data_IF_311740951473
#
_entry.id   IF_311740951473
#
_cell.length_a   1.000
_cell.length_b   1.000
_cell.length_c   1.000
_cell.angle_alpha   90.00
_cell.angle_beta   90.00
_cell.angle_gamma   90.00
#
_symmetry.space_group_name_H-M   'P 1'
#
loop_
_entity.id
_entity.type
_entity.pdbx_description
1 polymer ?
#
# COMPACT_ATOMS: atom_id res chain seq x y z
N UNK A 1 -42.57 9.75 75.74
CA UNK A 1 -44.13 9.30 76.32
C UNK A 1 -44.88 9.73 74.59
N UNK A 2 -45.05 8.65 74.33
CA UNK A 2 -46.20 8.64 73.44
C UNK A 2 -46.50 9.93 71.79
N UNK A 3 -46.56 9.41 70.78
CA UNK A 3 -47.52 8.36 70.11
C UNK A 3 -47.17 8.20 69.09
N UNK A 4 -47.33 7.44 67.96
CA UNK A 4 -47.60 7.44 66.30
C UNK A 4 -49.07 7.87 66.45
N UNK A 5 -49.81 8.58 65.78
CA UNK A 5 -51.43 8.84 64.84
C UNK A 5 -50.34 9.06 63.35
N UNK A 6 -51.32 8.07 62.15
CA UNK A 6 -51.14 8.27 61.06
C UNK A 6 -52.86 8.83 60.63
N UNK A 7 -53.19 9.87 59.65
CA UNK A 7 -54.33 9.65 58.95
C UNK A 7 -54.14 10.27 57.82
N UNK A 8 -54.51 9.48 56.40
CA UNK A 8 -55.09 10.09 55.11
C UNK A 8 -55.03 11.55 54.77
N UNK A 9 -54.49 11.73 53.36
CA UNK A 9 -54.79 11.49 52.31
C UNK A 9 -56.20 12.33 51.16
N UNK A 10 -55.46 13.13 50.16
CA UNK A 10 -56.21 13.73 48.89
C UNK A 10 -55.40 15.25 49.21
N UNK A 11 -55.03 15.62 47.86
CA UNK A 11 -55.19 14.93 46.40
C UNK A 11 -55.09 16.05 45.44
N UNK A 12 -53.81 15.89 44.47
CA UNK A 12 -54.43 17.16 43.59
C UNK A 12 -52.16 17.01 42.79
N UNK A 13 -52.39 16.13 41.79
CA UNK A 13 -51.27 15.65 40.79
C UNK A 13 -51.16 17.14 40.08
N UNK A 14 -49.52 17.28 40.09
CA UNK A 14 -48.73 18.00 39.51
C UNK A 14 -48.11 16.96 38.81
N UNK A 15 -47.98 16.82 37.39
CA UNK A 15 -47.33 15.85 36.29
C UNK A 15 -45.90 17.04 36.19
N UNK A 16 -45.15 16.62 36.77
CA UNK A 16 -44.23 16.84 36.52
C UNK A 16 -42.97 15.82 35.37
N UNK A 17 -43.64 15.89 34.17
CA UNK A 17 -42.36 15.43 33.01
C UNK A 17 -40.79 15.70 33.51
N UNK A 18 -40.38 15.21 34.71
CA UNK A 18 -38.93 14.59 34.87
C UNK A 18 -38.56 14.09 33.38
N UNK A 19 -37.66 14.14 32.78
CA UNK A 19 -37.35 13.31 31.64
C UNK A 19 -36.29 12.34 32.51
N UNK A 20 -35.98 11.10 32.69
CA UNK A 20 -35.51 10.20 32.68
C UNK A 20 -35.14 10.22 31.12
N UNK A 21 -33.65 11.03 30.46
CA UNK A 21 -33.02 10.77 29.12
C UNK A 21 -32.04 9.34 29.29
N UNK A 22 -32.19 8.24 29.15
CA UNK A 22 -31.56 7.43 29.36
C UNK A 22 -30.14 7.65 28.99
N UNK A 23 -29.26 7.19 29.26
CA UNK A 23 -27.21 7.21 29.39
C UNK A 23 -27.23 5.95 28.22
N UNK A 24 -27.65 6.00 27.22
CA UNK A 24 -27.47 5.25 26.05
C UNK A 24 -25.95 6.42 26.02
N UNK A 25 -25.01 5.88 25.95
CA UNK A 25 -23.79 6.13 25.78
C UNK A 25 -23.42 5.07 24.43
N UNK A 26 -24.09 5.43 23.39
CA UNK A 26 -24.21 5.27 22.15
C UNK A 26 -22.71 5.48 21.52
N UNK A 27 -21.66 4.41 22.08
CA UNK A 27 -20.66 4.85 21.05
C UNK A 27 -20.91 4.45 20.11
N UNK A 28 -20.91 5.78 19.09
CA UNK A 28 -20.93 6.14 17.57
C UNK A 28 -19.62 4.83 17.47
N UNK A 29 -19.15 4.08 16.87
CA UNK A 29 -18.08 3.12 16.97
C UNK A 29 -17.55 4.30 15.48
N UNK A 30 -16.20 4.83 16.13
CA UNK A 30 -15.53 5.56 15.35
C UNK A 30 -15.03 4.99 14.73
N UNK A 31 -15.36 4.56 12.92
CA UNK A 31 -14.49 3.63 12.04
C UNK A 31 -13.32 4.13 12.15
N UNK A 32 -12.21 3.91 12.09
CA UNK A 32 -10.93 4.08 11.50
C UNK A 32 -11.06 4.47 10.47
N UNK A 33 -10.49 6.02 10.37
CA UNK A 33 -9.95 6.45 8.99
C UNK A 33 -9.17 5.83 8.25
N UNK A 34 -9.19 5.23 7.01
CA UNK A 34 -9.30 4.74 5.85
C UNK A 34 -8.33 5.68 4.91
N UNK A 35 -7.35 5.61 4.16
CA UNK A 35 -6.81 6.82 3.31
C UNK A 35 -6.03 5.97 2.39
N UNK A 36 -6.02 6.07 1.09
CA UNK A 36 -4.98 5.19 0.33
C UNK A 36 -4.44 6.64 -0.06
N UNK A 37 -3.19 6.42 -0.75
CA UNK A 37 -2.26 7.39 -1.16
C UNK A 37 -1.80 7.20 -2.41
N UNK A 38 -1.94 7.54 -3.62
CA UNK A 38 -1.84 6.88 -4.85
C UNK A 38 -1.04 7.77 -5.97
N UNK A 39 0.14 7.06 -6.10
CA UNK A 39 0.83 8.53 -7.53
C UNK A 39 0.87 7.75 -9.01
N UNK A 40 1.50 8.36 -9.62
CA UNK A 40 0.98 8.05 -11.46
C UNK A 40 2.23 9.47 -11.76
N UNK A 41 2.33 7.87 -13.05
CA UNK A 41 3.27 8.46 -14.44
C UNK A 41 3.07 9.63 -15.62
N UNK A 42 1.43 10.16 -15.10
CA UNK A 42 1.06 11.16 -15.92
C UNK A 42 0.66 12.41 -15.85
N UNK A 43 1.27 12.97 -14.37
CA UNK A 43 1.35 14.30 -14.05
C UNK A 43 2.14 14.16 -12.52
N UNK A 44 2.54 12.98 -12.60
CA UNK A 44 3.29 13.10 -10.72
C UNK A 44 2.67 13.64 -9.38
N UNK A 45 0.82 13.71 -9.49
CA UNK A 45 0.04 14.38 -8.28
C UNK A 45 0.02 13.25 -7.85
N UNK A 46 -0.30 13.41 -6.42
CA UNK A 46 -0.80 12.40 -5.27
C UNK A 46 -1.90 12.54 -5.02
N UNK A 47 -2.74 11.53 -5.34
CA UNK A 47 -4.24 11.37 -5.29
C UNK A 47 -4.64 10.65 -3.83
N UNK A 48 -5.63 11.04 -3.05
CA UNK A 48 -6.06 10.66 -1.56
C UNK A 48 -7.37 10.17 -1.45
N UNK A 49 -7.79 9.47 -1.61
CA UNK A 49 -8.83 8.61 -1.29
C UNK A 49 -9.28 8.13 0.42
N UNK A 50 -10.20 8.78 0.33
CA UNK A 50 -11.23 8.28 1.60
C UNK A 50 -12.06 6.73 1.72
N UNK A 51 -11.46 6.10 1.59
CA UNK A 51 -12.41 4.84 1.35
C UNK A 51 -12.81 3.98 2.78
N UNK A 52 -12.88 4.44 3.76
CA UNK A 52 -13.67 3.86 5.03
C UNK A 52 -14.96 3.52 4.86
N UNK A 53 -15.55 4.00 3.52
CA UNK A 53 -16.73 3.23 3.06
C UNK A 53 -16.53 3.60 1.50
N UNK A 54 -16.58 2.63 1.32
CA UNK A 54 -16.53 2.61 -0.53
C UNK A 54 -17.40 2.62 -1.15
N UNK A 55 -18.60 2.83 -0.81
CA UNK A 55 -20.28 3.27 -1.08
C UNK A 55 -19.95 4.84 -1.09
N UNK A 56 -19.00 5.67 -0.48
CA UNK A 56 -19.21 7.05 -0.35
C UNK A 56 -17.45 7.37 -0.32
N UNK A 57 -16.49 7.16 -1.53
CA UNK A 57 -15.17 7.32 -1.45
C UNK A 57 -15.49 8.85 -1.74
N UNK A 58 -15.01 9.50 -0.74
CA UNK A 58 -14.43 11.04 -0.59
C UNK A 58 -12.60 11.18 -1.47
N UNK A 59 -12.29 11.92 -2.36
CA UNK A 59 -10.92 11.84 -3.05
C UNK A 59 -10.38 13.68 -2.65
N UNK A 60 -9.18 13.79 -2.76
CA UNK A 60 -8.75 14.88 -3.09
C UNK A 60 -7.07 14.61 -3.81
N UNK A 61 -6.42 15.99 -4.30
CA UNK A 61 -5.13 15.84 -4.62
C UNK A 61 -4.68 16.43 -4.19
N UNK A 62 -3.59 16.57 -4.22
CA UNK A 62 -2.27 16.91 -4.29
C UNK A 62 -1.38 16.88 -5.04
N UNK A 63 -1.54 18.58 -5.73
CA UNK A 63 -0.79 18.93 -6.71
C UNK A 63 0.85 19.27 -6.35
N UNK A 64 1.72 18.17 -7.25
CA UNK A 64 2.94 18.47 -6.78
C UNK A 64 3.52 19.06 -8.01
N UNK A 65 4.88 19.52 -7.78
CA UNK A 65 6.06 20.07 -8.79
C UNK A 65 6.67 19.55 -9.66
N UNK A 66 6.50 17.84 -9.67
CA UNK A 66 6.90 16.75 -10.64
C UNK A 66 6.04 16.05 -11.63
N UNK A 67 5.92 14.97 -12.46
CA UNK A 67 5.43 15.31 -13.35
C UNK A 67 5.20 13.76 -13.68
N UNK A 68 5.86 12.98 -13.11
CA UNK A 68 5.53 11.32 -13.01
C UNK A 68 6.16 11.19 -11.74
N UNK A 69 5.82 9.85 -10.90
CA UNK A 69 6.06 9.45 -9.64
C UNK A 69 5.58 8.15 -9.66
N UNK A 70 6.66 7.55 -8.92
CA UNK A 70 6.09 5.71 -8.23
C UNK A 70 6.06 5.71 -7.27
N UNK A 71 6.51 4.96 -6.15
CA UNK A 71 6.38 4.55 -4.81
C UNK A 71 6.06 5.70 -3.98
N UNK A 72 4.88 5.56 -2.91
CA UNK A 72 4.19 6.55 -2.52
C UNK A 72 4.54 6.02 -0.80
N UNK A 73 4.54 6.80 0.40
CA UNK A 73 4.35 6.59 1.46
C UNK A 73 3.78 7.54 1.95
N UNK A 74 3.08 7.66 3.44
CA UNK A 74 2.54 8.39 4.00
C UNK A 74 3.02 7.98 5.52
N UNK A 75 3.67 9.05 6.57
CA UNK A 75 3.63 8.88 7.75
C UNK A 75 3.28 9.66 8.55
N UNK A 76 2.29 9.51 9.50
CA UNK A 76 0.85 10.00 10.13
C UNK A 76 1.92 10.70 11.05
N UNK A 77 2.87 10.25 11.64
CA UNK A 77 3.49 11.07 12.52
C UNK A 77 3.80 12.91 12.32
N UNK A 78 4.54 12.89 11.32
CA UNK A 78 4.79 13.87 10.58
C UNK A 78 4.26 14.69 9.82
N UNK A 79 3.05 14.11 9.42
CA UNK A 79 1.93 14.21 8.30
C UNK A 79 2.68 14.44 7.15
N UNK A 80 3.58 13.62 6.75
CA UNK A 80 4.07 13.31 5.31
C UNK A 80 3.53 12.81 4.11
N UNK A 81 3.60 12.99 3.43
CA UNK A 81 3.55 12.30 2.20
C UNK A 81 5.22 12.30 1.27
N UNK A 82 5.54 10.90 0.65
CA UNK A 82 7.16 10.78 0.36
C UNK A 82 5.94 10.22 -0.67
N UNK A 83 7.01 10.31 -2.36
CA UNK A 83 6.85 9.92 -3.48
C UNK A 83 8.72 9.45 -3.69
N UNK A 84 9.04 8.80 -4.44
CA UNK A 84 10.02 8.32 -5.60
C UNK A 84 9.13 8.81 -6.79
N UNK A 85 10.28 10.01 -6.90
CA UNK A 85 9.91 11.15 -8.23
C UNK A 85 10.49 10.79 -9.46
N UNK A 86 9.89 10.02 -10.20
CA UNK A 86 10.64 9.49 -11.72
C UNK A 86 10.91 10.56 -12.69
N UNK A 87 10.60 12.26 -12.04
CA UNK A 87 10.52 13.08 -12.95
C UNK A 87 11.87 13.61 -12.36
N UNK A 88 12.23 13.80 -11.33
CA UNK A 88 14.06 14.36 -10.55
C UNK A 88 14.75 13.35 -10.32
N UNK A 89 14.46 11.91 -10.05
CA UNK A 89 14.96 10.72 -9.58
C UNK A 89 15.70 10.39 -8.46
N UNK A 90 15.01 11.29 -7.47
CA UNK A 90 15.70 11.68 -5.95
C UNK A 90 13.73 11.27 -5.11
N UNK A 91 14.12 11.09 -4.09
CA UNK A 91 12.59 11.21 -2.62
C UNK A 91 12.34 12.52 -2.56
N UNK A 92 11.44 12.83 -2.85
CA UNK A 92 10.04 13.74 -2.46
C UNK A 92 9.23 14.19 -1.40
N UNK A 93 8.78 14.42 -0.30
CA UNK A 93 8.28 14.42 0.88
C UNK A 93 7.44 16.15 0.89
N UNK A 94 6.41 15.89 0.76
CA UNK A 94 5.58 17.25 1.08
C UNK A 94 4.58 16.77 2.53
N UNK A 95 5.05 17.73 3.41
CA UNK A 95 5.22 18.12 4.92
C UNK A 95 4.10 18.91 5.23
N UNK A 96 2.94 18.67 6.24
CA UNK A 96 1.99 19.95 6.69
C UNK A 96 0.79 19.58 5.86
N UNK A 97 0.62 18.31 5.24
CA UNK A 97 -0.52 17.76 4.59
C UNK A 97 -1.80 17.63 5.31
N UNK A 98 -2.61 18.88 5.67
CA UNK A 98 -3.50 18.60 6.99
C UNK A 98 -4.65 17.59 6.09
N UNK A 99 -4.99 16.25 6.41
CA UNK A 99 -5.71 15.46 6.15
C UNK A 99 -7.42 15.78 7.35
N UNK A 100 -7.42 16.46 7.30
CA UNK A 100 -8.56 16.94 7.96
C UNK A 100 -9.65 16.34 7.71
N UNK A 101 -11.08 15.74 8.49
CA UNK A 101 -12.28 15.07 8.03
C UNK A 101 -12.64 15.65 6.41
N UNK A 102 -12.49 16.76 6.04
CA UNK A 102 -12.74 17.50 4.43
C UNK A 102 -11.45 17.28 3.99
N UNK A 103 -11.10 16.25 2.72
CA UNK A 103 -10.03 16.08 1.97
C UNK A 103 -10.00 17.04 1.43
N UNK A 104 -9.18 18.24 1.42
CA UNK A 104 -9.15 18.93 0.63
C UNK A 104 -7.70 19.19 -0.98
N UNK A 105 -8.13 19.61 -1.95
CA UNK A 105 -7.02 19.65 -2.90
C UNK A 105 -6.55 20.52 -2.88
N UNK A 106 -5.04 20.66 -2.80
CA UNK A 106 -3.97 21.72 -2.73
C UNK A 106 -3.04 21.59 -3.33
N UNK A 107 -2.13 22.46 -3.75
CA UNK A 107 -0.81 22.61 -4.50
C UNK A 107 0.02 22.50 -3.48
N UNK A 108 1.12 21.57 -3.48
CA UNK A 108 2.29 21.45 -2.19
C UNK A 108 3.50 21.51 -2.72
N UNK A 109 4.49 22.07 -2.38
CA UNK A 109 5.91 22.25 -2.60
C UNK A 109 6.67 21.28 -1.63
N UNK A 110 7.62 20.35 -2.36
CA UNK A 110 8.57 19.60 -1.54
C UNK A 110 9.37 19.73 -0.72
N UNK A 111 9.28 19.74 0.54
CA UNK A 111 10.35 20.60 1.43
C UNK A 111 11.14 19.74 2.54
N UNK A 112 10.94 18.14 1.85
CA UNK A 112 11.75 16.98 2.72
C UNK A 112 12.07 16.37 1.40
N UNK A 113 13.78 16.41 1.18
CA UNK A 113 14.45 16.04 -0.42
C UNK A 113 15.59 15.57 -0.05
N UNK A 114 15.83 14.65 -1.02
CA UNK A 114 16.88 13.87 -1.33
C UNK A 114 18.07 14.00 -2.32
N UNK A 115 18.91 13.38 -2.52
CA UNK A 115 19.97 13.43 -3.51
C UNK A 115 18.75 12.74 -4.77
N UNK A 116 19.52 13.05 -5.78
CA UNK A 116 18.67 12.63 -7.21
C UNK A 116 19.58 11.33 -7.62
N UNK A 117 19.66 10.43 -7.05
CA UNK A 117 20.74 9.09 -6.91
C UNK A 117 20.47 8.24 -8.55
N UNK A 118 19.07 8.19 -8.34
CA UNK A 118 18.20 7.38 -9.15
C UNK A 118 18.38 7.71 -10.75
N UNK A 119 17.83 6.38 -11.58
CA UNK A 119 17.67 6.78 -12.64
C UNK A 119 16.27 6.41 -13.11
N UNK A 120 15.69 4.55 -12.44
CA UNK A 120 14.56 4.49 -12.58
C UNK A 120 14.08 3.96 -11.32
N UNK A 121 13.70 4.80 -10.50
CA UNK A 121 12.59 4.58 -9.15
C UNK A 121 11.36 4.11 -9.68
N UNK A 122 11.00 3.33 -8.69
CA UNK A 122 9.88 2.35 -8.51
C UNK A 122 9.15 2.37 -7.12
N UNK A 123 9.02 1.30 -6.36
CA UNK A 123 8.54 1.18 -5.25
C UNK A 123 9.73 1.74 -3.68
N UNK A 124 8.74 2.39 -3.13
CA UNK A 124 9.54 3.25 -1.74
C UNK A 124 8.68 1.78 -0.13
N UNK A 125 10.03 1.41 0.31
CA UNK A 125 9.48 0.59 1.44
C UNK A 125 10.62 1.52 2.76
N UNK A 126 9.75 1.22 3.62
CA UNK A 126 9.91 2.30 5.14
C UNK A 126 9.90 1.40 6.55
N UNK A 127 11.05 1.72 7.36
CA UNK A 127 11.23 1.19 8.18
C UNK A 127 12.80 1.82 9.30
N UNK A 128 11.09 2.60 9.99
CA UNK A 128 11.32 3.46 10.67
C UNK A 128 12.01 4.79 10.06
N UNK A 129 13.17 5.31 10.45
CA UNK A 129 13.81 6.16 9.69
C UNK A 129 14.39 6.04 8.30
N UNK A 130 14.58 4.73 8.18
CA UNK A 130 15.10 4.23 6.57
C UNK A 130 13.59 4.41 5.35
N UNK A 131 14.04 4.81 3.97
CA UNK A 131 13.43 5.07 3.04
C UNK A 131 14.38 3.67 2.09
N UNK A 132 13.75 2.78 1.70
CA UNK A 132 14.45 1.85 0.63
C UNK A 132 13.71 2.36 -0.55
N UNK A 133 14.27 2.68 -1.75
CA UNK A 133 13.94 2.89 -2.95
C UNK A 133 14.84 1.91 -4.03
N UNK A 134 13.33 1.25 -4.71
CA UNK A 134 13.94 0.19 -5.81
C UNK A 134 14.11 1.64 -7.00
N UNK A 135 15.46 0.57 -8.00
CA UNK A 135 15.52 1.21 -9.12
C UNK A 135 16.28 0.34 -10.01
N UNK A 136 14.97 0.34 -11.13
CA UNK A 136 14.98 -0.65 -12.02
C UNK A 136 15.92 -0.64 -13.33
N UNK A 137 16.53 0.19 -13.28
CA UNK A 137 17.56 0.59 -14.39
C UNK A 137 18.88 -0.57 -14.03
N UNK A 138 19.27 -0.62 -15.36
CA UNK A 138 20.55 -1.63 -15.69
C UNK A 138 21.46 -1.50 -14.81
N UNK A 139 22.25 -1.73 -14.09
CA UNK A 139 22.99 -1.49 -12.69
C UNK A 139 24.70 -2.12 -13.74
N UNK A 140 24.83 -2.61 -14.84
CA UNK A 140 26.14 -3.12 -15.30
C UNK A 140 26.63 -2.93 -16.74
N UNK A 141 25.04 -2.23 -17.16
CA UNK A 141 25.78 -2.12 -18.69
C UNK A 141 25.20 -3.29 -19.62
N UNK A 142 24.78 -4.72 -19.24
CA UNK A 142 24.88 -5.66 -19.74
C UNK A 142 22.88 -5.98 -19.51
N UNK A 143 22.14 -6.11 -20.29
CA UNK A 143 21.05 -5.83 -19.99
C UNK A 143 20.21 -7.31 -20.21
N UNK A 144 21.20 -8.22 -20.04
CA UNK A 144 20.92 -9.85 -20.21
C UNK A 144 21.61 -10.26 -18.78
N UNK A 145 21.92 -9.49 -17.94
CA UNK A 145 22.18 -9.40 -16.71
C UNK A 145 20.83 -9.09 -15.45
N UNK A 146 20.19 -10.43 -14.99
CA UNK A 146 19.03 -9.87 -14.01
C UNK A 146 19.68 -9.17 -12.71
N UNK A 147 19.73 -7.87 -12.83
CA UNK A 147 20.22 -6.79 -11.83
C UNK A 147 18.91 -5.86 -11.67
N UNK A 148 19.35 -5.05 -10.72
CA UNK A 148 18.77 -3.82 -10.18
C UNK A 148 19.16 -3.30 -9.03
N UNK A 149 19.18 -1.67 -8.22
CA UNK A 149 19.97 -1.27 -7.02
C UNK A 149 18.33 -0.88 -6.17
N UNK A 150 18.94 -1.25 -4.65
CA UNK A 150 18.72 -0.50 -3.46
C UNK A 150 19.11 0.92 -3.39
N UNK A 151 18.28 2.02 -3.59
CA UNK A 151 18.81 2.73 -2.96
C UNK A 151 18.48 3.12 -1.25
N UNK A 152 19.21 3.28 -0.51
CA UNK A 152 18.94 3.37 1.30
C UNK A 152 19.36 4.48 1.65
N UNK A 153 18.07 5.70 1.84
CA UNK A 153 18.28 7.03 2.36
C UNK A 153 17.97 6.64 3.99
N UNK A 154 18.70 7.50 4.86
CA UNK A 154 18.22 8.18 6.35
C UNK A 154 17.95 9.36 5.89
N UNK A 155 16.25 9.52 7.15
CA UNK A 155 15.76 10.65 6.86
C UNK A 155 16.22 11.35 8.09
N UNK A 156 16.80 12.74 8.29
CA UNK A 156 16.54 13.49 9.27
C UNK A 156 16.05 15.04 9.14
N UNK A 157 15.08 14.91 10.09
CA UNK A 157 14.38 16.13 9.95
C UNK A 157 13.62 16.65 8.69
N UNK A 158 14.40 17.67 7.85
CA UNK A 158 13.60 17.41 6.29
C UNK A 158 14.77 17.26 4.63
N UNK A 159 15.68 16.62 5.26
CA UNK A 159 16.52 16.09 4.52
C UNK A 159 16.35 14.29 4.43
N UNK A 160 16.91 13.70 3.21
CA UNK A 160 16.84 12.31 3.37
C UNK A 160 18.37 12.49 2.92
N UNK A 161 19.05 11.80 3.18
CA UNK A 161 20.71 11.54 2.93
C UNK A 161 20.75 10.22 2.83
N UNK A 162 21.33 9.90 1.54
CA UNK A 162 21.86 8.32 1.14
C UNK A 162 22.84 7.52 1.83
N UNK A 163 22.36 6.77 2.54
CA UNK A 163 23.40 6.03 3.19
C UNK A 163 24.30 5.14 2.46
N UNK A 164 23.92 4.21 1.64
CA UNK A 164 24.57 3.13 0.57
C UNK A 164 23.70 2.81 -0.63
N UNK A 165 24.19 2.16 -1.59
CA UNK A 165 23.30 1.27 -2.46
C UNK A 165 23.73 -0.28 -2.49
N UNK A 166 22.60 -1.09 -2.71
CA UNK A 166 22.72 -2.24 -2.87
C UNK A 166 22.39 -2.82 -4.79
N UNK A 167 23.58 -3.57 -5.01
CA UNK A 167 23.14 -3.66 -6.10
C UNK A 167 22.46 -5.27 -6.17
N UNK A 168 22.01 -5.93 -6.65
CA UNK A 168 20.82 -7.26 -6.74
C UNK A 168 21.01 -8.25 -7.67
N UNK A 169 20.80 -9.31 -7.71
CA UNK A 169 21.15 -10.08 -8.37
C UNK A 169 19.71 -10.99 -9.15
N UNK A 170 18.85 -9.69 -8.79
CA UNK A 170 17.53 -10.10 -9.34
C UNK A 170 17.08 -8.71 -10.19
N UNK A 171 15.72 -8.79 -11.13
CA UNK A 171 15.87 -7.15 -11.60
C UNK A 171 14.78 -6.64 -10.32
N UNK A 172 14.68 -5.80 -9.94
CA UNK A 172 13.53 -5.16 -9.25
C UNK A 172 12.52 -4.29 -9.84
N UNK A 173 11.36 -4.72 -8.86
CA UNK A 173 10.13 -3.91 -9.16
C UNK A 173 9.44 -3.27 -7.56
N UNK A 174 8.71 -4.30 -7.03
CA UNK A 174 7.52 -3.74 -5.90
C UNK A 174 9.18 -4.61 -4.41
N UNK A 175 8.56 -3.67 -3.64
CA UNK A 175 9.53 -4.17 -2.13
C UNK A 175 8.38 -3.96 -0.97
N UNK A 176 8.50 -4.66 0.19
CA UNK A 176 7.56 -4.39 1.19
C UNK A 176 8.45 -4.55 2.45
N UNK A 177 8.60 -4.32 3.68
CA UNK A 177 9.41 -4.87 4.62
C UNK A 177 8.51 -5.74 5.78
N UNK A 178 9.25 -6.98 6.16
CA UNK A 178 8.11 -7.87 7.27
C UNK A 178 9.53 -7.82 8.39
N UNK A 179 8.81 -6.84 9.20
CA UNK A 179 9.91 -7.21 10.16
C UNK A 179 11.71 -6.45 9.95
N UNK A 180 12.63 -7.14 9.99
CA UNK A 180 14.06 -6.64 9.80
C UNK A 180 13.96 -7.45 8.21
N UNK A 181 13.21 -7.83 7.67
CA UNK A 181 13.61 -8.52 6.27
C UNK A 181 12.99 -7.87 5.47
N UNK A 182 13.37 -7.33 3.96
CA UNK A 182 12.78 -6.45 2.50
C UNK A 182 12.79 -7.99 1.64
N UNK A 183 10.93 -7.95 1.66
CA UNK A 183 10.81 -9.20 0.47
C UNK A 183 10.80 -7.95 -0.78
N UNK A 184 10.99 -8.57 -1.47
CA UNK A 184 11.02 -7.58 -3.02
C UNK A 184 10.81 -8.55 -4.00
N UNK A 185 10.39 -7.93 -5.42
CA UNK A 185 9.75 -8.61 -6.75
C UNK A 185 10.81 -9.08 -7.58
N UNK A 186 11.01 -9.76 -7.84
CA UNK A 186 12.10 -10.30 -9.21
C UNK A 186 11.17 -9.78 -10.84
N UNK A 187 11.70 -8.52 -10.89
CA UNK A 187 10.75 -8.23 -12.79
C UNK A 187 11.02 -9.56 -13.25
N UNK A 188 9.78 -9.28 -14.57
CA UNK A 188 10.33 -10.05 -16.03
C UNK A 188 9.55 -11.50 -15.18
N UNK A 189 9.68 -11.87 -14.03
CA UNK A 189 8.92 -13.59 -13.39
C UNK A 189 8.26 -13.21 -12.49
N UNK A 190 7.79 -14.26 -12.13
CA UNK A 190 6.62 -14.95 -10.86
C UNK A 190 7.63 -14.69 -9.33
N UNK A 191 8.18 -14.31 -9.19
CA UNK A 191 9.14 -14.70 -8.31
C UNK A 191 9.19 -13.88 -7.03
N UNK A 192 9.06 -14.24 -6.12
CA UNK A 192 9.43 -13.53 -4.48
C UNK A 192 10.28 -13.69 -3.83
N UNK A 193 11.12 -13.11 -3.40
CA UNK A 193 12.48 -13.02 -2.99
C UNK A 193 12.57 -12.01 -1.64
N UNK A 194 13.43 -12.97 -1.06
CA UNK A 194 13.74 -12.32 0.23
C UNK A 194 15.18 -11.69 0.88
N UNK A 195 15.40 -11.01 1.38
CA UNK A 195 16.83 -9.92 2.05
C UNK A 195 16.91 -10.28 3.38
N UNK A 196 17.07 -11.35 4.23
CA UNK A 196 17.46 -11.36 5.71
C UNK A 196 17.81 -10.34 6.47
N UNK A 197 17.47 -9.29 7.49
CA UNK A 197 18.09 -8.42 8.35
C UNK A 197 18.84 -7.35 7.20
N UNK A 198 17.89 -6.68 6.37
CA UNK A 198 18.49 -6.31 4.92
C UNK A 198 19.50 -4.80 5.59
N UNK A 199 18.72 -3.92 6.30
CA UNK A 199 19.50 -2.95 6.71
C UNK A 199 20.82 -2.92 7.64
N UNK A 200 21.09 -4.53 8.09
CA UNK A 200 22.22 -4.45 8.62
C UNK A 200 23.82 -4.26 8.02
N UNK A 201 22.77 -3.97 6.47
CA UNK A 201 24.16 -4.32 5.31
C UNK A 201 24.19 -2.24 5.50
N UNK A 202 25.16 -1.82 5.69
CA UNK A 202 25.70 -0.68 5.83
C UNK A 202 26.74 0.03 5.04
N UNK A 203 26.97 -0.82 4.12
CA UNK A 203 28.27 -0.29 3.29
C UNK A 203 27.22 -0.74 1.44
N UNK A 204 28.21 0.31 1.00
CA UNK A 204 27.16 -0.27 -0.64
C UNK A 204 28.22 -1.26 -1.46
N UNK A 205 27.35 -2.33 -1.82
CA UNK A 205 27.46 -3.36 -1.90
C UNK A 205 26.67 -4.55 -3.08
N UNK A 206 27.49 -5.53 -3.29
CA UNK A 206 26.10 -6.26 -4.30
C UNK A 206 25.56 -6.83 -3.18
N UNK A 207 24.05 -7.78 -2.98
CA UNK A 207 23.16 -8.79 -2.24
C UNK A 207 22.66 -9.43 -2.89
N UNK A 208 22.96 -10.92 -2.91
CA UNK A 208 22.27 -12.28 -3.30
C UNK A 208 20.82 -12.36 -2.28
N UNK A 209 19.88 -12.55 -2.92
CA UNK A 209 18.60 -13.53 -2.21
C UNK A 209 19.17 -14.38 -1.14
N UNK A 210 18.72 -14.15 -0.01
CA UNK A 210 18.85 -15.24 1.02
C UNK A 210 17.69 -15.92 0.98
N UNK A 211 16.50 -16.31 0.25
CA UNK A 211 15.13 -17.23 -0.47
C UNK A 211 14.91 -16.48 -1.29
N UNK A 212 14.91 -17.38 -2.90
CA UNK A 212 13.79 -17.12 -3.40
C UNK A 212 12.75 -18.57 -4.06
N UNK A 213 11.36 -17.59 -4.26
CA UNK A 213 10.56 -18.71 -4.61
C UNK A 213 9.73 -18.08 -5.98
N UNK A 214 8.99 -19.26 -6.28
CA UNK A 214 8.41 -18.99 -7.70
C UNK A 214 7.02 -19.01 -6.88
N UNK A 215 6.06 -18.54 -7.56
CA UNK A 215 4.70 -18.34 -7.26
C UNK A 215 3.66 -18.83 -8.25
N UNK A 216 3.36 -20.38 -8.16
CA UNK A 216 2.49 -20.64 -9.15
C UNK A 216 0.78 -19.53 -9.75
N UNK A 217 0.91 -19.74 -11.18
CA UNK A 217 -0.26 -19.05 -11.20
C UNK A 217 -0.16 -17.52 -12.12
N UNK A 218 1.10 -16.78 -11.21
CA UNK A 218 1.58 -15.44 -11.75
C UNK A 218 2.08 -15.46 -13.09
N UNK A 219 1.74 -14.66 -14.25
CA UNK A 219 2.84 -14.72 -15.56
C UNK A 219 4.01 -13.94 -15.39
N UNK A 220 3.60 -12.47 -14.25
CA UNK A 220 5.02 -11.41 -14.41
C UNK A 220 4.43 -10.57 -13.33
N UNK A 221 4.91 -10.49 -11.85
CA UNK A 221 4.36 -10.02 -10.82
C UNK A 221 5.10 -8.71 -11.04
N UNK A 222 4.45 -7.34 -10.07
CA UNK A 222 4.98 -5.68 -9.82
C UNK A 222 4.79 -5.83 -8.16
N UNK A 223 3.86 -5.63 -8.22
CA UNK A 223 3.46 -4.96 -6.88
C UNK A 223 3.46 -6.22 -5.68
N UNK A 224 3.70 -5.66 -4.44
CA UNK A 224 3.42 -6.51 -3.04
C UNK A 224 2.94 -5.70 -1.61
N UNK A 225 2.32 -6.43 -1.10
CA UNK A 225 1.74 -5.92 0.39
C UNK A 225 1.74 -7.23 1.52
N UNK A 226 1.91 -6.95 2.64
CA UNK A 226 1.81 -7.73 3.69
C UNK A 226 0.86 -7.45 5.01
N UNK A 227 0.12 -7.88 5.20
CA UNK A 227 -0.66 -7.19 6.61
C UNK A 227 -0.29 -8.66 7.51
N UNK A 228 0.72 -7.50 8.75
CA UNK A 228 1.04 -8.66 9.66
C UNK A 228 0.01 -9.36 10.66
N UNK A 229 -1.33 -8.38 10.47
CA UNK A 229 -2.44 -8.68 11.93
C UNK A 229 -3.33 -9.96 11.34
N UNK A 230 -3.35 -10.13 9.66
CA UNK A 230 -4.23 -11.05 9.12
C UNK A 230 -3.11 -12.46 8.88
N UNK A 231 -1.38 -12.11 8.87
CA UNK A 231 -0.46 -12.81 8.18
C UNK A 231 -0.86 -13.41 6.46
N UNK A 232 -0.85 -12.20 6.31
CA UNK A 232 -1.66 -12.22 4.66
C UNK A 232 -0.71 -11.33 3.80
N UNK A 233 -0.52 -12.15 2.64
CA UNK A 233 0.12 -11.57 1.41
C UNK A 233 -0.13 -11.05 -0.05
N UNK A 234 -0.05 -10.40 -0.46
CA UNK A 234 -0.67 -10.16 -1.83
C UNK A 234 0.16 -9.69 -2.71
N UNK A 235 0.40 -10.02 -3.63
CA UNK A 235 0.81 -10.06 -4.99
C UNK A 235 -0.15 -10.00 -6.40
N UNK A 236 0.49 -8.84 -7.20
CA UNK A 236 0.02 -8.26 -8.35
C UNK A 236 0.37 -9.76 -9.57
N UNK A 237 -0.29 -10.07 -10.50
CA UNK A 237 -0.08 -10.34 -11.76
C UNK A 237 -0.17 -8.96 -13.08
N UNK A 238 0.92 -9.11 -13.47
CA UNK A 238 0.39 -7.96 -15.07
C UNK A 238 -0.08 -8.48 -16.00
N UNK A 239 -0.05 -9.84 -15.85
CA UNK A 239 -0.08 -10.50 -17.23
C UNK A 239 1.25 -10.85 -18.44
N UNK A 240 0.81 -10.37 -19.47
CA UNK A 240 1.88 -10.41 -21.01
C UNK A 240 1.73 -8.57 -20.61
N UNK A 241 3.45 -8.39 -20.34
CA UNK A 241 3.58 -6.90 -20.09
C UNK A 241 3.52 -5.92 -21.80
N UNK A 242 3.24 -6.50 -22.90
CA UNK A 242 2.78 -6.11 -23.84
C UNK A 242 0.90 -5.87 -23.97
N UNK A 243 0.41 -6.35 -22.83
CA UNK A 243 -1.13 -6.44 -22.94
C UNK A 243 -1.32 -5.22 -21.51
N UNK A 244 -1.92 -4.64 -22.23
CA UNK A 244 -2.42 -3.56 -20.72
C UNK A 244 -3.79 -3.43 -20.47
N UNK A 245 -4.55 -4.81 -20.64
CA UNK A 245 -6.14 -4.42 -20.93
C UNK A 245 -7.08 -5.77 -20.15
N UNK A 246 -6.05 -6.41 -19.79
CA UNK A 246 -7.38 -7.30 -19.86
C UNK A 246 -6.74 -9.24 -19.18
N UNK A 247 -5.62 -9.03 -19.29
CA UNK A 247 -4.77 -10.54 -18.78
C UNK A 247 -4.19 -10.53 -17.56
N UNK A 248 -4.33 -9.18 -16.37
CA UNK A 248 -4.01 -8.78 -14.95
C UNK A 248 -4.38 -9.43 -14.22
N UNK A 249 -4.61 -9.52 -12.65
CA UNK A 249 -4.86 -10.40 -11.99
C UNK A 249 -3.96 -10.02 -11.03
N UNK A 250 -4.81 -10.86 -9.56
CA UNK A 250 -3.87 -10.73 -8.00
C UNK A 250 -3.77 -11.79 -7.50
N UNK A 251 -3.06 -12.12 -6.41
CA UNK A 251 -3.03 -13.55 -5.09
C UNK A 251 -2.81 -12.91 -4.22
N UNK A 252 -3.62 -13.74 -3.49
CA UNK A 252 -3.78 -13.65 -1.58
C UNK A 252 -3.49 -14.86 -1.23
N UNK A 253 -2.52 -14.75 -0.18
CA UNK A 253 -1.98 -15.83 0.25
C UNK A 253 -2.09 -15.28 1.84
N UNK A 254 -3.11 -16.43 2.40
CA UNK A 254 -2.87 -16.03 3.61
C UNK A 254 -1.85 -17.42 4.52
N UNK A 255 -1.88 -16.92 5.94
CA UNK A 255 -0.68 -18.01 6.35
C UNK A 255 0.19 -17.72 5.71
N UNK A 256 0.56 -16.76 5.54
CA UNK A 256 1.73 -16.29 4.28
C UNK A 256 2.93 -16.89 4.97
N UNK A 257 3.45 -16.64 6.63
CA UNK A 257 4.92 -16.97 6.89
C UNK A 257 4.79 -18.46 6.90
N UNK A 258 4.17 -19.17 7.27
CA UNK A 258 4.07 -20.27 7.28
C UNK A 258 4.49 -21.11 5.92
N UNK A 259 3.51 -21.17 4.63
CA UNK A 259 3.57 -21.28 3.77
C UNK A 259 4.69 -20.49 2.87
N UNK A 260 5.44 -19.56 2.86
CA UNK A 260 6.22 -19.31 2.31
C UNK A 260 7.77 -20.09 3.24
N UNK A 261 7.59 -20.02 4.61
CA UNK A 261 8.93 -20.92 5.22
C UNK A 261 8.90 -22.28 4.75
N UNK A 262 7.74 -23.40 4.65
CA UNK A 262 7.56 -24.27 3.82
C UNK A 262 8.43 -24.67 2.75
N UNK A 263 7.78 -23.34 1.62
CA UNK A 263 8.35 -23.57 0.42
C UNK A 263 9.79 -23.49 0.56
N UNK A 264 10.33 -24.64 -0.21
CA UNK A 264 11.96 -24.01 -0.41
C UNK A 264 12.70 -23.24 -0.89
N UNK A 265 13.64 -22.86 -0.47
CA UNK A 265 14.59 -22.18 -1.87
C UNK A 265 14.76 -22.74 -3.46
N UNK A 266 14.11 -21.71 -4.50
CA UNK A 266 14.25 -22.19 -5.62
C UNK A 266 12.83 -22.95 -6.04
N UNK A 267 12.25 -23.37 -5.01
CA UNK A 267 10.53 -24.29 -5.13
C UNK A 267 9.31 -23.25 -5.90
N UNK A 268 8.09 -23.62 -5.95
CA UNK A 268 7.31 -23.25 -5.90
C UNK A 268 6.01 -22.91 -5.06
N UNK A 269 5.60 -22.14 -4.74
CA UNK A 269 4.45 -22.03 -3.83
C UNK A 269 2.77 -22.03 -4.52
N UNK A 270 2.45 -23.35 -4.52
CA UNK A 270 1.32 -23.61 -5.30
C UNK A 270 0.10 -22.50 -5.19
N UNK A 271 -1.02 -22.75 -6.57
CA UNK A 271 -2.10 -22.08 -6.78
C UNK A 271 -3.24 -22.52 -5.80
N UNK A 272 -2.76 -23.97 -5.57
CA UNK A 272 -4.16 -24.43 -4.31
C UNK A 272 -3.32 -23.80 -2.95
N UNK A 273 -2.81 -22.80 -2.52
CA UNK A 273 -1.84 -22.88 -1.81
C UNK A 273 -2.59 -20.66 -1.69
N UNK A 274 -3.41 -20.40 -2.27
CA UNK A 274 -3.79 -19.13 -2.65
C UNK A 274 -5.07 -18.92 -3.13
N UNK A 275 -6.00 -17.29 -2.99
CA UNK A 275 -6.54 -17.26 -4.07
C UNK A 275 -6.25 -16.34 -4.67
N UNK A 276 -6.86 -16.87 -6.25
CA UNK A 276 -6.07 -16.00 -7.13
C UNK A 276 -7.27 -15.53 -8.17
N UNK A 277 -7.50 -13.93 -8.12
CA UNK A 277 -8.35 -13.47 -9.05
C UNK A 277 -8.07 -12.85 -10.32
N UNK A 278 -8.57 -13.15 -11.58
CA UNK A 278 -8.30 -12.90 -12.49
C UNK A 278 -9.46 -12.69 -13.71
N UNK A 279 -9.58 -12.30 -14.67
CA UNK A 279 -10.58 -12.62 -16.05
C UNK A 279 -11.36 -10.73 -15.75
N UNK A 280 -12.22 -10.72 -17.02
CA UNK A 280 -12.63 -9.84 -18.00
C UNK A 280 -13.10 -8.98 -16.92
N UNK A 281 -14.37 -9.58 -16.06
CA UNK A 281 -14.84 -8.66 -15.00
C UNK A 281 -13.90 -7.92 -14.09
N UNK A 282 -12.93 -8.05 -13.51
CA UNK A 282 -11.91 -7.61 -12.52
C UNK A 282 -11.46 -5.95 -13.52
N UNK A 283 -11.25 -5.92 -14.81
CA UNK A 283 -10.24 -5.05 -15.16
C UNK A 283 -9.35 -4.48 -15.34
N UNK A 284 -8.73 -5.39 -14.24
CA UNK A 284 -7.07 -5.59 -14.55
C UNK A 284 -6.63 -6.22 -16.02
N UNK A 285 -5.85 -5.23 -16.03
CA UNK A 285 -5.15 -5.20 -17.64
C UNK A 285 -3.09 -5.35 -17.11
N UNK A 286 -2.95 -4.20 -15.90
CA UNK A 286 -1.75 -4.05 -15.67
C UNK A 286 -1.19 -3.36 -14.25
N UNK A 287 -1.89 -4.65 -13.41
CA UNK A 287 -2.01 -4.23 -11.97
C UNK A 287 -0.59 -3.75 -11.08
N UNK A 288 0.33 -3.13 -11.05
CA UNK A 288 1.31 -2.71 -10.92
C UNK A 288 1.71 -2.56 -9.70
N UNK A 289 0.77 -2.07 -8.96
CA UNK A 289 1.25 -2.19 -7.01
C UNK A 289 -0.61 -2.46 -6.26
N UNK A 290 -0.39 -2.31 -5.31
CA UNK A 290 -1.30 -3.16 -4.32
C UNK A 290 -0.96 -2.60 -2.75
N UNK A 291 -2.25 -2.68 -2.09
CA UNK A 291 -2.45 -2.66 -0.68
C UNK A 291 -3.36 -3.23 0.06
N UNK A 292 -3.20 -4.15 0.99
CA UNK A 292 -4.38 -4.65 1.49
C UNK A 292 -4.62 -3.94 3.11
N UNK A 293 -6.14 -4.21 3.18
CA UNK A 293 -6.74 -4.06 4.67
C UNK A 293 -7.14 -5.71 5.17
N UNK A 294 -6.62 -6.10 5.92
CA UNK A 294 -6.92 -7.25 6.39
C UNK A 294 -7.95 -7.09 7.48
N UNK A 295 -8.76 -6.26 7.87
CA UNK A 295 -10.01 -6.26 8.65
C UNK A 295 -11.03 -6.36 7.88
N UNK A 296 -10.85 -5.59 6.38
CA UNK A 296 -12.27 -5.56 6.20
C UNK A 296 -12.20 -6.71 4.87
N UNK A 297 -10.32 -7.01 4.51
CA UNK A 297 -10.19 -8.17 3.76
C UNK A 297 -10.58 -7.25 2.17
N UNK A 298 -10.29 -6.17 2.09
CA UNK A 298 -10.46 -5.44 0.59
C UNK A 298 -8.87 -4.57 0.42
N UNK A 299 -8.79 -6.11 -1.11
CA UNK A 299 -7.95 -5.65 -1.83
C UNK A 299 -7.90 -3.80 -2.51
N UNK A 300 -6.73 -3.03 -2.81
CA UNK A 300 -6.72 -2.15 -3.20
C UNK A 300 -5.50 -1.78 -4.28
N UNK A 301 -5.49 -1.84 -5.62
CA UNK A 301 -4.57 -1.80 -6.51
C UNK A 301 -4.69 -0.60 -7.87
N UNK A 302 -3.82 -0.27 -7.76
CA UNK A 302 -3.03 0.86 -9.03
C UNK A 302 -3.15 -0.20 -9.97
N UNK A 303 -4.18 -0.35 -10.97
CA UNK A 303 -4.05 -0.61 -12.33
C UNK A 303 -3.40 0.42 -13.40
N UNK A 304 -2.35 0.29 -14.06
CA UNK A 304 -2.03 1.49 -15.00
C UNK A 304 -2.22 1.19 -16.30
N UNK A 305 -2.76 0.07 -16.81
CA UNK A 305 -3.24 -0.58 -18.18
C UNK A 305 -4.44 -0.02 -18.80
N UNK A 306 -5.66 -0.62 -18.15
CA UNK A 306 -6.96 -0.98 -18.39
C UNK A 306 -7.58 0.39 -18.35
N UNK A 307 -7.84 0.77 -19.96
CA UNK A 307 -8.38 2.10 -20.21
C UNK A 307 -7.26 3.23 -19.79
N UNK A 308 -6.11 3.20 -19.64
CA UNK A 308 -5.10 4.00 -19.28
C UNK A 308 -4.99 4.12 -18.04
N UNK A 309 -5.98 3.88 -17.28
CA UNK A 309 -5.23 3.32 -15.56
C UNK A 309 -6.24 4.04 -14.46
N UNK A 310 -6.41 3.30 -13.47
CA UNK A 310 -7.81 3.24 -12.34
C UNK A 310 -6.90 2.86 -11.10
N UNK A 311 -7.55 3.35 -10.02
CA UNK A 311 -7.95 2.79 -8.78
C UNK A 311 -8.65 1.65 -8.27
N UNK A 312 -8.56 0.61 -7.93
CA UNK A 312 -9.53 -0.68 -8.02
C UNK A 312 -9.42 -0.82 -6.65
N UNK A 313 -10.80 -1.32 -6.05
CA UNK A 313 -10.87 -2.02 -4.36
C UNK A 313 -11.59 -3.32 -4.86
N UNK A 314 -11.11 -4.55 -4.21
CA UNK A 314 -12.04 -5.48 -4.37
C UNK A 314 -12.44 -6.10 -3.04
N UNK A 315 -13.66 -6.26 -2.61
CA UNK A 315 -13.75 -6.74 -1.28
C UNK A 315 -14.90 -7.77 -2.01
N UNK A 316 -14.99 -8.76 -0.79
CA UNK A 316 -15.70 -10.12 -0.88
C UNK A 316 -15.67 -11.22 -1.48
N UNK A 317 -13.58 -11.42 -2.14
CA UNK A 317 -13.18 -12.26 -3.00
C UNK A 317 -13.43 -13.26 -3.20
N UNK A 318 -14.09 -13.96 -1.98
CA UNK A 318 -15.03 -15.49 -2.05
C UNK A 318 -13.42 -16.30 -2.31
N UNK A 319 -13.67 -17.58 -3.22
CA UNK A 319 -12.45 -18.35 -3.59
C UNK A 319 -11.56 -18.07 -4.55
N UNK A 320 -12.03 -16.27 -5.20
CA UNK A 320 -10.96 -15.56 -6.39
C UNK A 320 -12.22 -16.26 -7.17
N UNK A 321 -11.12 -16.15 -8.28
CA UNK A 321 -11.75 -16.09 -9.80
C UNK A 321 -12.40 -14.40 -10.54
N UNK A 322 -13.01 -14.61 -11.67
CA UNK A 322 -13.70 -12.90 -12.76
C UNK A 322 -14.71 -12.43 -11.38
N UNK A 323 -13.95 -11.61 -11.11
CA UNK A 323 -14.84 -10.45 -9.54
C UNK A 323 -14.77 -9.55 -10.41
N UNK A 324 -15.81 -8.84 -10.12
CA UNK A 324 -16.14 -7.27 -10.34
C UNK A 324 -15.92 -6.67 -9.04
N UNK A 325 -14.68 -5.61 -9.36
CA UNK A 325 -14.54 -4.73 -8.56
C UNK A 325 -15.63 -3.94 -7.67
N UNK A 326 -15.68 -4.22 -6.43
CA UNK A 326 -16.55 -3.21 -5.84
C UNK A 326 -16.30 -1.66 -5.53
N UNK A 327 -14.92 -1.09 -6.01
CA UNK A 327 -14.87 0.49 -6.28
C UNK A 327 -14.12 0.55 -7.68
N UNK A 328 -14.32 1.70 -8.67
CA UNK A 328 -13.37 1.76 -9.87
C UNK A 328 -13.28 3.01 -9.93
N UNK A 329 -12.41 3.76 -9.74
CA UNK A 329 -11.91 4.85 -10.35
C UNK A 329 -10.84 5.50 -11.03
N UNK A 330 -11.40 6.47 -12.10
CA UNK A 330 -10.35 6.26 -13.67
C UNK A 330 -8.67 6.90 -12.37
N UNK A 331 -7.64 6.45 -12.87
CA UNK A 331 -6.65 7.39 -11.79
C UNK A 331 -5.22 6.94 -13.75
N UNK A 332 -5.50 7.93 -14.31
CA UNK A 332 -4.27 8.38 -15.46
C UNK A 332 -2.84 7.52 -14.83
N UNK A 333 -2.54 6.46 -15.57
CA UNK A 333 -1.12 5.66 -15.09
C UNK A 333 -0.86 5.34 -14.25
N UNK A 334 -1.65 5.02 -13.13
CA UNK A 334 -1.61 4.53 -11.83
C UNK A 334 -0.26 4.04 -11.88
N UNK A 335 0.57 4.60 -10.81
CA UNK A 335 1.88 3.41 -10.30
C UNK A 335 2.09 2.78 -9.02
N UNK A 336 1.60 3.97 -7.97
CA UNK A 336 1.88 2.99 -6.84
C UNK A 336 0.28 3.42 -5.94
N UNK A 337 0.14 2.17 -5.12
CA UNK A 337 -0.62 2.90 -3.94
C UNK A 337 -0.39 1.90 -2.57
N UNK A 338 -1.00 3.18 -1.55
CA UNK A 338 -0.34 2.74 -0.03
C UNK A 338 -1.57 3.28 1.02
N UNK A 339 -1.91 2.21 1.80
CA UNK A 339 -3.49 2.55 2.66
C UNK A 339 -2.65 2.75 4.14
N UNK A 340 -3.03 3.98 4.35
CA UNK A 340 -2.89 4.23 5.83
C UNK A 340 -4.37 4.01 6.55
N UNK A 341 -4.81 4.01 8.06
CA UNK A 341 -5.56 3.29 8.95
C UNK A 341 -4.88 4.22 10.19
N UNK A 342 -6.10 5.09 11.03
CA UNK A 342 -6.23 5.58 11.99
C UNK A 342 -6.24 4.59 13.02
#
# INVERSE_FOLDING_TARGET
>A
MKTMKTLALVGAIAVGLTSCSDETSTVAAQLDTKLLFTSNNNDGNVNVYNVTNLSAVATSTLTTPISASDGVYYNSDEDLVVQASRSTFGLEGYAGITLSSSLISTTVTANVVGSLDMTSPRELAVNGNFYVVVDNADADGDNSTNDGRLFIYSKNGNSFTLRNTITTDIKLWGITFIGNDLYAIADTTNELAVYTNFLNNTTTTTLATSKKIAVEGIVRTHGLTYDAMTDTMVLTDIGDASNGQDDGGFHVIDNFTSKFSSTANGATLSVAEQTRVSGASTLLGNPVDVAYDGESQTVFIAEAGNNGGRILAFSNIGSGGDVTPSYNSSLSKASAVYLYKE
#
